data_IF_261765940378
#
_entry.id   IF_261765940378
#
_cell.length_a   1.000
_cell.length_b   1.000
_cell.length_c   1.000
_cell.angle_alpha   90.00
_cell.angle_beta   90.00
_cell.angle_gamma   90.00
#
_symmetry.space_group_name_H-M   'P 1'
#
loop_
_entity.id
_entity.type
_entity.pdbx_description
1 polymer ?
#
# COMPACT_ATOMS: atom_id res chain seq x y z
N UNK A 1 0.78 -9.85 21.36
CA UNK A 1 0.35 -10.12 19.65
C UNK A 1 1.75 -9.15 18.63
N UNK A 2 1.99 -9.81 17.94
CA UNK A 2 3.09 -9.61 17.22
C UNK A 2 2.65 -9.30 15.77
N UNK A 3 2.85 -8.20 14.96
CA UNK A 3 2.50 -7.59 14.19
C UNK A 3 3.45 -7.39 13.03
N UNK A 4 3.47 -8.11 11.73
CA UNK A 4 4.41 -7.28 10.26
C UNK A 4 3.83 -6.38 9.74
N UNK A 5 4.06 -5.53 9.07
CA UNK A 5 3.56 -4.77 8.37
C UNK A 5 4.56 -4.54 7.01
N UNK A 6 4.22 -4.46 5.55
CA UNK A 6 4.68 -4.68 4.50
C UNK A 6 4.43 -3.48 4.08
N UNK A 7 5.20 -2.45 3.36
CA UNK A 7 4.72 -1.86 1.59
C UNK A 7 5.74 -2.19 1.08
N UNK A 8 5.79 -2.15 -0.27
CA UNK A 8 6.02 -2.57 -1.24
C UNK A 8 5.61 -2.16 -2.63
N UNK A 9 4.08 -1.24 -2.05
CA UNK A 9 3.47 -0.72 -3.32
C UNK A 9 3.75 0.70 -3.40
N UNK A 10 4.61 1.36 -2.72
CA UNK A 10 5.32 3.02 -3.01
C UNK A 10 6.41 2.61 -3.52
N UNK A 11 7.26 3.52 -3.99
CA UNK A 11 8.49 3.88 -4.71
C UNK A 11 9.22 3.60 -3.43
N UNK A 12 9.06 3.65 -2.53
CA UNK A 12 10.78 3.24 -1.54
C UNK A 12 9.65 2.02 -0.58
N UNK A 13 10.26 0.92 -0.68
CA UNK A 13 9.38 -0.07 0.31
C UNK A 13 9.94 0.33 2.03
N UNK A 14 8.93 -0.32 2.57
CA UNK A 14 8.98 -0.08 4.45
C UNK A 14 8.34 -0.97 4.55
N UNK A 15 8.68 -1.20 6.03
CA UNK A 15 8.82 -2.11 7.25
C UNK A 15 8.14 -1.29 8.85
N UNK A 16 7.02 -2.03 8.89
CA UNK A 16 6.90 -2.07 10.43
C UNK A 16 6.91 -2.96 11.22
N UNK A 17 7.45 -3.46 12.44
CA UNK A 17 7.14 -4.42 13.37
C UNK A 17 6.73 -4.04 14.65
N UNK A 18 5.60 -4.71 15.18
CA UNK A 18 5.05 -4.61 16.37
C UNK A 18 4.90 -5.72 17.43
N UNK A 19 5.98 -5.77 18.80
CA UNK A 19 5.85 -6.87 19.27
C UNK A 19 5.15 -6.44 21.02
N UNK A 20 5.82 -7.17 21.80
CA UNK A 20 5.16 -6.91 23.31
C UNK A 20 6.18 -6.05 23.76
N UNK A 21 7.49 -5.62 23.42
CA UNK A 21 8.83 -5.08 23.55
C UNK A 21 9.07 -3.56 22.95
N UNK A 22 7.91 -3.43 22.26
CA UNK A 22 8.10 -2.57 21.24
C UNK A 22 7.74 -2.57 20.10
N UNK A 23 8.00 -1.23 18.88
CA UNK A 23 7.94 -0.87 17.55
C UNK A 23 9.39 -0.93 17.08
N UNK A 24 9.77 -1.08 15.64
CA UNK A 24 10.83 -1.08 15.44
C UNK A 24 10.39 -0.76 13.79
N UNK A 25 11.25 0.16 13.27
CA UNK A 25 10.52 0.63 11.51
C UNK A 25 11.67 0.53 10.52
N UNK A 26 11.65 -0.04 9.13
CA UNK A 26 12.42 0.05 8.10
C UNK A 26 12.08 0.45 7.37
N UNK A 27 12.65 1.83 6.49
CA UNK A 27 12.44 2.19 5.17
C UNK A 27 13.54 1.92 4.25
N UNK A 28 13.95 1.05 3.20
CA UNK A 28 14.89 0.50 1.98
C UNK A 28 15.00 1.82 1.18
N UNK A 29 16.27 1.35 1.33
CA UNK A 29 16.93 2.29 0.20
C UNK A 29 16.06 2.64 -1.01
N UNK A 30 15.86 3.90 -1.68
CA UNK A 30 15.14 4.25 -2.63
C UNK A 30 15.52 3.62 -4.17
N UNK A 31 16.58 3.45 -3.87
CA UNK A 31 17.31 2.72 -5.34
C UNK A 31 17.39 0.78 -5.41
N UNK A 32 16.92 0.57 -3.98
CA UNK A 32 16.61 -0.92 -3.84
C UNK A 32 16.01 -1.42 -5.13
N UNK A 33 16.47 -2.44 -5.05
CA UNK A 33 15.20 -3.43 -6.20
C UNK A 33 14.26 -4.04 -4.83
N UNK A 34 12.98 -3.69 -4.43
CA UNK A 34 12.19 -4.27 -3.74
C UNK A 34 12.50 -5.47 -3.77
N UNK A 35 12.26 -6.54 -5.52
CA UNK A 35 12.22 -7.92 -5.43
C UNK A 35 13.44 -8.44 -4.59
N UNK A 36 14.75 -8.03 -4.53
CA UNK A 36 15.86 -8.28 -4.07
C UNK A 36 15.79 -8.29 -2.30
N UNK A 37 15.58 -7.00 -1.94
CA UNK A 37 15.98 -6.51 -0.89
C UNK A 37 14.68 -6.54 0.61
N UNK A 38 13.55 -6.94 -0.07
CA UNK A 38 12.29 -7.13 0.81
C UNK A 38 12.46 -8.20 2.13
N UNK A 39 12.39 -9.69 1.34
CA UNK A 39 12.87 -10.62 2.19
C UNK A 39 13.93 -10.66 3.26
N UNK A 40 15.25 -10.22 2.83
CA UNK A 40 16.17 -9.87 3.24
C UNK A 40 15.99 -9.03 4.84
N UNK A 41 15.36 -7.81 4.21
CA UNK A 41 14.94 -6.90 5.51
C UNK A 41 13.91 -6.94 6.69
N UNK A 42 12.68 -8.18 5.94
CA UNK A 42 11.57 -8.88 7.19
C UNK A 42 13.05 -9.66 8.05
N UNK A 43 13.60 -10.65 7.69
CA UNK A 43 15.14 -11.40 8.31
C UNK A 43 15.37 -10.44 9.31
N UNK A 44 16.58 -9.85 9.18
CA UNK A 44 17.08 -8.29 9.74
C UNK A 44 15.81 -8.08 10.74
N UNK A 45 15.02 -7.17 10.11
CA UNK A 45 14.09 -6.82 11.36
C UNK A 45 13.40 -7.81 12.36
N UNK A 46 13.49 -8.47 12.55
CA UNK A 46 12.80 -9.88 12.71
C UNK A 46 14.09 -10.32 13.78
N UNK A 47 15.25 -10.73 13.41
CA UNK A 47 16.59 -11.04 14.35
C UNK A 47 16.70 -10.16 14.97
N UNK A 48 16.64 -8.69 14.71
CA UNK A 48 16.88 -7.74 15.51
C UNK A 48 16.22 -7.44 16.39
N UNK A 49 15.04 -7.78 16.85
CA UNK A 49 14.02 -8.05 17.61
C UNK A 49 14.01 -9.30 18.75
N UNK A 50 14.81 -10.25 18.20
CA UNK A 50 14.70 -11.59 18.72
C UNK A 50 13.89 -12.69 18.73
N UNK A 51 12.94 -12.15 17.68
CA UNK A 51 11.85 -13.40 17.28
C UNK A 51 11.89 -13.82 15.67
N UNK A 52 11.12 -15.04 15.54
CA UNK A 52 10.78 -15.32 14.15
C UNK A 52 9.72 -15.03 13.54
N UNK A 53 9.84 -15.60 12.25
CA UNK A 53 8.44 -15.65 11.21
C UNK A 53 7.03 -15.94 11.73
N UNK A 54 8.01 -17.38 12.06
CA UNK A 54 6.90 -18.15 12.75
C UNK A 54 6.04 -17.74 14.04
N UNK A 55 6.86 -16.62 14.99
CA UNK A 55 5.96 -15.76 16.05
C UNK A 55 4.81 -14.49 15.45
N UNK A 56 4.85 -14.28 14.72
CA UNK A 56 4.01 -13.29 13.81
C UNK A 56 2.32 -13.93 13.90
N UNK A 57 2.16 -13.14 14.48
CA UNK A 57 0.22 -13.10 14.71
C UNK A 57 -0.61 -12.36 13.50
N UNK A 58 0.34 -11.38 12.89
CA UNK A 58 -0.79 -10.90 11.98
C UNK A 58 0.11 -9.92 11.06
N UNK A 59 -0.18 -10.39 9.86
CA UNK A 59 0.60 -9.66 8.74
C UNK A 59 -0.38 -8.55 8.19
N UNK A 60 0.60 -6.97 7.74
CA UNK A 60 -0.47 -6.35 7.29
C UNK A 60 0.13 -5.84 5.65
N UNK A 61 -0.65 -5.96 4.66
CA UNK A 61 0.16 -5.52 3.55
C UNK A 61 -0.46 -4.29 2.69
N UNK A 62 0.55 -3.45 1.84
CA UNK A 62 -0.13 -2.40 1.11
C UNK A 62 -0.55 -3.10 -0.32
N UNK A 63 -1.65 -3.40 -0.54
CA UNK A 63 -2.01 -3.68 -1.41
C UNK A 63 -2.45 -3.18 -2.98
N UNK A 64 -1.96 -2.16 -2.77
CA UNK A 64 -2.29 -0.93 -4.02
C UNK A 64 -3.41 -0.05 -4.02
N UNK A 65 -3.63 0.10 -4.79
CA UNK A 65 -3.46 0.94 -6.22
C UNK A 65 -1.71 1.36 -6.12
N UNK A 66 -0.79 1.14 -6.87
CA UNK A 66 0.32 1.60 -6.83
C UNK A 66 1.31 0.68 -7.84
N UNK A 67 2.80 0.37 -7.48
CA UNK A 67 3.90 -0.26 -8.42
C UNK A 67 3.59 -1.29 -8.65
N UNK A 68 3.17 -2.15 -9.96
CA UNK A 68 2.83 -3.21 -10.28
C UNK A 68 4.13 -4.38 -9.86
N UNK A 69 4.89 -4.09 -9.68
CA UNK A 69 5.69 -5.10 -9.98
C UNK A 69 5.69 -5.24 -7.95
N UNK A 70 5.85 -4.02 -6.81
CA UNK A 70 5.69 -3.84 -5.99
C UNK A 70 4.75 -4.27 -5.25
N UNK A 71 3.39 -4.05 -5.77
CA UNK A 71 2.23 -4.98 -5.34
C UNK A 71 2.23 -6.62 -5.13
N UNK A 72 2.90 -6.92 -6.55
CA UNK A 72 3.02 -7.94 -6.50
C UNK A 72 3.95 -9.20 -5.77
N UNK A 73 5.21 -8.14 -5.51
CA UNK A 73 6.03 -9.28 -4.17
C UNK A 73 5.80 -9.24 -3.63
N UNK A 74 4.63 -7.77 -2.44
CA UNK A 74 4.27 -7.98 -0.91
C UNK A 74 3.40 -8.94 -1.06
N UNK A 75 2.37 -9.01 -2.12
CA UNK A 75 1.44 -10.18 -1.77
C UNK A 75 2.11 -11.64 -1.96
N UNK A 76 3.21 -11.55 -2.95
CA UNK A 76 3.02 -12.81 -3.32
C UNK A 76 4.01 -13.33 -2.01
N UNK A 77 4.69 -12.16 -1.04
CA UNK A 77 5.59 -13.14 0.20
C UNK A 77 4.49 -13.73 1.38
N UNK A 78 3.57 -12.56 1.33
CA UNK A 78 2.79 -12.63 2.33
C UNK A 78 2.24 -14.15 2.37
N UNK A 79 1.53 -13.84 1.18
CA UNK A 79 0.75 -15.58 0.59
C UNK A 79 1.79 -16.98 0.98
N UNK A 80 2.57 -16.53 0.77
CA UNK A 80 4.07 -17.68 0.84
C UNK A 80 4.46 -17.74 2.57
N UNK A 81 3.95 -16.56 3.06
CA UNK A 81 3.77 -17.07 4.77
C UNK A 81 2.88 -17.71 5.50
N UNK A 82 1.33 -17.17 4.78
CA UNK A 82 0.64 -18.18 4.50
C UNK A 82 0.26 -19.25 4.73
N UNK A 83 0.88 -20.06 3.86
CA UNK A 83 0.90 -21.10 3.41
C UNK A 83 1.91 -22.28 3.90
N UNK A 84 2.83 -21.28 5.00
CA UNK A 84 3.81 -21.80 5.97
C UNK A 84 3.47 -21.61 7.11
N UNK A 85 2.77 -20.53 7.49
CA UNK A 85 1.97 -20.40 8.66
C UNK A 85 0.40 -20.19 8.62
N UNK A 86 -0.35 -21.32 8.96
CA UNK A 86 -1.78 -21.60 8.95
C UNK A 86 -2.50 -20.58 10.43
N UNK A 87 -1.58 -20.12 11.06
CA UNK A 87 -2.54 -19.27 12.07
C UNK A 87 -2.45 -18.14 11.47
N UNK A 88 -1.60 -17.68 10.96
CA UNK A 88 -1.51 -16.16 10.50
C UNK A 88 -2.80 -15.10 9.45
N UNK A 89 -2.72 -14.06 10.66
CA UNK A 89 -3.96 -13.66 10.00
C UNK A 89 -3.48 -12.33 9.04
N UNK A 90 -3.86 -11.54 8.16
CA UNK A 90 -3.98 -11.04 7.34
C UNK A 90 -4.66 -9.57 7.31
N UNK A 91 -4.16 -8.31 7.33
CA UNK A 91 -5.13 -7.05 7.04
C UNK A 91 -4.59 -6.82 5.19
N UNK A 92 -5.26 -6.15 4.71
CA UNK A 92 -4.63 -5.93 3.37
C UNK A 92 -5.04 -4.55 3.31
N UNK A 93 -4.44 -3.79 3.00
CA UNK A 93 -4.20 -1.46 2.81
C UNK A 93 -4.43 -1.14 1.93
N UNK A 94 -5.40 -1.06 1.64
CA UNK A 94 -5.51 0.10 0.21
C UNK A 94 -4.51 1.51 -0.09
N UNK A 95 -4.00 1.92 -0.67
CA UNK A 95 -2.58 2.64 -1.05
C UNK A 95 -3.07 4.09 -0.64
N UNK A 96 -4.43 4.19 -1.47
CA UNK A 96 -5.21 5.27 -1.01
C UNK A 96 -6.05 5.92 -0.27
N UNK A 97 -6.42 4.63 1.06
CA UNK A 97 -6.80 4.86 1.81
C UNK A 97 -5.99 5.10 3.41
N UNK A 98 -4.25 4.28 2.76
CA UNK A 98 -3.41 4.99 4.12
C UNK A 98 -3.05 6.24 3.65
N UNK A 99 -2.80 6.96 2.73
CA UNK A 99 -2.88 8.39 2.14
C UNK A 99 -3.67 9.29 2.66
N UNK A 100 -5.08 8.49 2.84
CA UNK A 100 -6.49 9.40 3.02
C UNK A 100 -5.87 9.38 4.77
N UNK A 101 -5.79 8.33 5.50
CA UNK A 101 -5.67 8.31 7.01
C UNK A 101 -3.79 9.42 7.04
N UNK A 102 -3.39 9.20 6.66
CA UNK A 102 -1.92 10.01 6.71
C UNK A 102 -2.35 11.31 6.51
N UNK A 103 -2.98 11.93 6.09
CA UNK A 103 -3.60 13.29 5.30
C UNK A 103 -4.89 13.69 6.54
N UNK A 104 -5.49 12.80 6.90
CA UNK A 104 -5.99 13.10 8.42
C UNK A 104 -5.34 13.42 9.88
N UNK A 105 -4.75 12.29 9.81
CA UNK A 105 -4.36 12.49 11.33
C UNK A 105 -3.20 13.85 11.44
N UNK A 106 -2.36 14.40 10.20
CA UNK A 106 -1.42 15.14 10.40
C UNK A 106 -1.97 16.95 9.88
N UNK A 107 -2.85 16.78 9.32
CA UNK A 107 -3.30 18.08 8.64
C UNK A 107 -5.14 18.63 9.34
N UNK A 108 -5.59 17.59 9.41
CA UNK A 108 -7.09 18.05 10.13
C UNK A 108 -7.93 18.43 9.27
N UNK A 109 -7.86 18.10 8.08
CA UNK A 109 -9.03 18.45 7.25
C UNK A 109 -10.31 18.57 7.00
N UNK A 110 -10.64 20.08 7.01
CA UNK A 110 -12.49 20.34 7.43
C UNK A 110 -13.05 20.22 6.24
N UNK A 111 -12.46 19.56 4.87
CA UNK A 111 -13.02 19.62 3.69
C UNK A 111 -12.48 18.15 3.28
N UNK A 112 -13.52 18.09 2.27
CA UNK A 112 -13.62 16.61 1.34
C UNK A 112 -12.52 17.07 0.77
N UNK A 113 -11.43 15.52 0.38
CA UNK A 113 -10.73 15.61 -0.27
C UNK A 113 -10.36 14.48 -1.36
N UNK A 114 -8.98 14.82 -1.81
CA UNK A 114 -8.68 13.01 -2.90
C UNK A 114 -7.57 12.68 -2.73
N UNK A 115 -7.10 11.30 -1.93
CA UNK A 115 -5.92 10.91 -2.66
C UNK A 115 -5.80 11.19 -4.34
N UNK A 116 -4.53 11.13 -4.55
CA UNK A 116 -4.09 10.90 -6.10
C UNK A 116 -2.79 9.80 -5.86
N UNK A 117 -2.49 9.00 -7.20
CA UNK A 117 -1.53 8.54 -7.14
C UNK A 117 -1.10 8.79 -9.13
N UNK A 118 0.13 8.38 -9.65
CA UNK A 118 0.31 8.63 -10.96
C UNK A 118 0.29 6.87 -11.46
N UNK A 119 -0.84 6.90 -12.47
CA UNK A 119 -0.96 5.61 -12.78
C UNK A 119 -0.19 5.73 -14.02
N UNK A 120 0.88 6.12 -14.55
CA UNK A 120 1.36 6.56 -15.75
C UNK A 120 0.58 7.20 -16.39
N UNK A 121 1.19 7.45 -17.91
CA UNK A 121 0.52 7.95 -19.06
C UNK A 121 -0.49 8.98 -19.25
N UNK A 122 -0.33 9.96 -18.36
CA UNK A 122 -1.66 11.28 -17.82
C UNK A 122 -2.67 10.63 -17.02
N UNK A 123 -2.59 9.45 -16.57
CA UNK A 123 -3.67 9.00 -15.83
C UNK A 123 -3.49 8.92 -14.13
N UNK A 124 -4.80 8.95 -13.57
CA UNK A 124 -4.30 8.81 -11.91
C UNK A 124 -5.51 7.83 -11.63
N UNK A 125 -4.91 7.19 -10.27
CA UNK A 125 -5.61 6.35 -9.39
C UNK A 125 -5.90 7.53 -8.34
N UNK A 126 -7.64 7.60 -8.20
CA UNK A 126 -8.45 8.84 -7.36
C UNK A 126 -8.88 7.98 -6.37
N UNK A 127 -9.24 8.34 -5.49
CA UNK A 127 -10.54 8.02 -4.58
C UNK A 127 -10.49 9.01 -3.81
N UNK A 128 -12.12 9.65 -3.44
CA UNK A 128 -12.37 10.43 -2.63
C UNK A 128 -12.77 9.96 -1.43
N UNK A 129 -12.55 11.31 -0.21
CA UNK A 129 -12.73 11.19 0.99
C UNK A 129 -13.59 12.23 1.91
N UNK A 130 -14.47 12.14 2.85
CA UNK A 130 -14.63 12.80 3.75
C UNK A 130 -13.23 13.02 4.31
N UNK A 131 -13.39 14.17 5.32
CA UNK A 131 -12.88 15.27 6.35
C UNK A 131 -12.34 14.02 7.06
N UNK A 132 -12.76 12.76 7.79
CA UNK A 132 -12.33 12.34 8.89
C UNK A 132 -11.88 10.93 7.87
N UNK A 133 -11.71 11.11 6.71
CA UNK A 133 -10.74 10.00 5.89
C UNK A 133 -11.76 9.06 5.44
N UNK A 134 -12.86 9.33 5.92
CA UNK A 134 -14.11 8.15 4.97
C UNK A 134 -13.84 7.76 3.79
N UNK A 135 -13.70 6.57 3.08
CA UNK A 135 -14.17 6.73 1.71
C UNK A 135 -15.29 7.22 1.17
N UNK A 136 -16.11 7.97 0.33
CA UNK A 136 -17.02 8.15 -0.65
C UNK A 136 -17.13 7.74 -1.55
N UNK A 137 -16.40 6.47 -1.70
CA UNK A 137 -16.59 5.80 -3.06
C UNK A 137 -15.47 4.88 -3.19
N UNK A 138 -15.58 4.24 -4.49
CA UNK A 138 -14.67 3.00 -5.25
C UNK A 138 -13.68 4.14 -5.73
N UNK A 139 -12.30 3.36 -5.18
CA UNK A 139 -11.10 4.13 -6.25
C UNK A 139 -11.22 3.77 -7.97
N UNK A 140 -10.95 4.58 -8.49
CA UNK A 140 -10.80 4.83 -9.97
C UNK A 140 -9.75 5.74 -10.61
N UNK A 141 -9.54 4.68 -12.35
CA UNK A 141 -8.84 5.65 -12.67
C UNK A 141 -9.47 6.31 -13.58
N UNK A 142 -8.56 7.85 -13.54
CA UNK A 142 -9.52 8.89 -14.15
C UNK A 142 -7.77 9.70 -14.93
N UNK A 143 -7.82 10.36 -16.53
CA UNK A 143 -7.58 11.21 -17.14
C UNK A 143 -7.66 12.61 -16.60
N UNK A 144 -9.03 13.27 -16.05
CA UNK A 144 -8.99 14.59 -15.46
C UNK A 144 -8.76 14.39 -13.91
N UNK A 145 -8.19 15.25 -13.50
CA UNK A 145 -8.00 15.28 -11.48
C UNK A 145 -9.30 16.39 -11.05
N UNK A 146 -10.34 15.23 -10.32
CA UNK A 146 -11.19 16.60 -9.61
C UNK A 146 -10.61 18.06 -8.85
N UNK A 147 -11.51 19.01 -8.67
CA UNK A 147 -11.18 20.16 -8.35
C UNK A 147 -11.09 20.00 -6.65
N UNK A 148 -11.26 19.03 -5.63
CA UNK A 148 -10.84 19.10 -4.26
C UNK A 148 -9.61 18.87 -4.32
N UNK A 149 -8.89 19.07 -2.91
CA UNK A 149 -7.55 18.89 -2.11
C UNK A 149 -7.29 17.57 -2.68
N UNK A 150 -6.11 17.84 -3.51
CA UNK A 150 -5.38 16.56 -3.93
C UNK A 150 -4.33 16.35 -3.31
N UNK A 151 -4.26 14.91 -2.74
CA UNK A 151 -3.00 14.64 -1.10
C UNK A 151 -2.63 13.56 -2.52
N UNK A 152 -0.87 13.84 -2.81
CA UNK A 152 -0.33 12.86 -2.98
C UNK A 152 0.70 12.60 -2.49
N UNK A 153 1.75 11.33 -2.53
CA UNK A 153 2.56 11.17 -1.94
C UNK A 153 4.04 11.44 -2.42
N UNK A 154 4.79 12.30 -1.28
CA UNK A 154 6.26 13.08 -0.96
C UNK A 154 7.16 12.36 -2.19
N UNK A 155 7.40 11.06 -2.11
CA UNK A 155 8.49 10.38 -2.80
C UNK A 155 7.87 10.62 -4.03
N UNK A 156 6.79 10.53 -4.71
CA UNK A 156 6.60 10.80 -6.21
C UNK A 156 6.44 12.17 -6.24
N UNK A 157 6.47 13.04 -5.90
CA UNK A 157 6.33 15.02 -6.25
C UNK A 157 5.43 14.87 -7.56
N UNK A 158 4.41 14.30 -7.38
CA UNK A 158 3.25 14.66 -8.08
C UNK A 158 3.13 16.26 -8.32
N UNK A 159 3.34 16.57 -9.21
CA UNK A 159 2.78 18.06 -9.57
C UNK A 159 1.33 18.27 -9.45
N UNK A 160 1.03 17.54 -9.83
CA UNK A 160 -1.40 18.06 -9.36
C UNK A 160 -1.21 17.96 -8.14
N UNK A 161 -0.62 17.08 -7.07
CA UNK A 161 -0.95 17.29 -6.01
C UNK A 161 -0.82 18.77 -5.04
N UNK A 162 -1.62 18.63 -4.10
CA UNK A 162 -2.04 20.13 -3.29
C UNK A 162 -1.16 20.17 -2.20
N UNK A 163 -1.00 18.60 -1.50
CA UNK A 163 -0.38 18.10 -0.46
C UNK A 163 0.11 17.29 -0.57
N UNK A 164 1.12 16.88 0.09
CA UNK A 164 2.37 15.70 0.37
C UNK A 164 2.18 15.02 1.69
N UNK A 165 1.91 13.98 1.42
CA UNK A 165 1.78 12.70 2.48
C UNK A 165 3.25 12.00 2.29
N UNK A 166 3.94 11.71 3.89
CA UNK A 166 5.15 10.33 3.52
C UNK A 166 4.35 8.88 3.48
N UNK A 167 3.14 8.73 4.11
CA UNK A 167 3.09 7.45 4.66
C UNK A 167 4.39 6.63 4.94
N UNK A 168 4.55 7.14 6.42
CA UNK A 168 6.08 6.48 6.96
C UNK A 168 5.58 5.19 7.64
N UNK A 169 6.42 4.62 7.59
CA UNK A 169 5.95 3.01 8.17
C UNK A 169 5.35 3.07 9.55
N UNK A 170 5.43 4.20 10.60
CA UNK A 170 4.57 4.35 12.09
C UNK A 170 3.38 4.48 11.45
N UNK A 171 3.01 5.41 10.23
CA UNK A 171 1.38 5.70 9.98
C UNK A 171 1.28 4.35 9.47
N UNK A 172 1.87 3.15 8.44
CA UNK A 172 1.06 2.68 8.05
C UNK A 172 0.91 1.24 9.87
N UNK A 173 1.29 1.30 10.53
CA UNK A 173 1.42 0.44 11.57
C UNK A 173 0.16 0.84 12.46
N UNK A 174 -0.50 2.48 12.52
CA UNK A 174 -1.22 2.97 13.13
C UNK A 174 -2.37 2.23 12.55
N UNK A 175 -2.45 2.79 10.97
CA UNK A 175 -3.38 2.27 10.28
C UNK A 175 -3.90 0.92 10.06
N UNK A 176 -2.81 0.30 9.97
CA UNK A 176 -3.14 -1.63 10.73
C UNK A 176 -4.20 -1.84 11.99
N UNK A 177 -3.39 -1.06 12.66
CA UNK A 177 -3.78 -1.30 13.66
C UNK A 177 -5.14 -1.05 13.81
N UNK A 178 -5.92 0.34 13.02
CA UNK A 178 -7.33 0.53 13.40
C UNK A 178 -8.15 -0.62 12.31
N UNK A 179 -7.28 -1.09 11.30
CA UNK A 179 -8.29 -1.79 10.16
C UNK A 179 -8.23 -3.51 11.14
N UNK A 180 -7.11 -3.75 12.20
CA UNK A 180 -7.29 -4.93 13.23
C UNK A 180 -8.62 -4.71 14.27
N UNK A 181 -8.44 -3.71 15.00
CA UNK A 181 -9.96 -2.96 15.95
C UNK A 181 -11.39 -3.05 15.67
N UNK A 182 -11.42 -2.67 14.05
CA UNK A 182 -12.05 -2.80 13.20
C UNK A 182 -12.65 -4.43 12.62
N UNK A 183 -11.78 -5.29 13.21
CA UNK A 183 -11.67 -6.52 12.50
C UNK A 183 -11.75 -6.59 11.03
N UNK A 184 -11.15 -6.00 10.21
CA UNK A 184 -10.66 -5.83 8.89
C UNK A 184 -9.69 -6.59 8.35
N UNK A 185 -10.32 -8.35 8.51
CA UNK A 185 -9.02 -8.87 8.34
C UNK A 185 -9.40 -10.04 6.49
N UNK A 186 -9.02 -10.59 6.23
CA UNK A 186 -8.71 -10.76 4.53
C UNK A 186 -8.63 -12.04 4.75
N UNK A 187 -8.95 -12.90 3.99
CA UNK A 187 -8.86 -14.11 3.70
C UNK A 187 -7.35 -14.55 2.71
N UNK A 188 -6.63 -15.41 3.34
CA UNK A 188 -5.31 -15.25 2.77
C UNK A 188 -4.81 -15.87 1.52
N UNK A 189 -5.85 -16.90 1.13
CA UNK A 189 -6.18 -17.58 -0.09
C UNK A 189 -6.76 -16.36 -1.11
N UNK A 190 -8.08 -15.92 -1.01
CA UNK A 190 -8.62 -15.13 -2.28
C UNK A 190 -8.19 -13.70 -1.96
N UNK A 191 -7.21 -12.97 -1.30
CA UNK A 191 -7.10 -11.66 -0.96
C UNK A 191 -5.85 -11.38 -2.56
N UNK A 192 -5.75 -10.11 -3.65
CA UNK A 192 -4.97 -10.24 -4.59
C UNK A 192 -4.58 -8.62 -4.39
N UNK A 193 -3.50 -8.29 -4.80
CA UNK A 193 -3.36 -7.05 -5.21
C UNK A 193 -4.35 -6.12 -6.40
N UNK A 194 -4.60 -5.10 -5.84
CA UNK A 194 -5.61 -3.68 -6.76
C UNK A 194 -4.97 -3.16 -7.33
N UNK A 195 -5.61 -4.14 -8.38
CA UNK A 195 -5.62 -3.56 -10.26
C UNK A 195 -6.56 -3.08 -10.67
N UNK A 196 -6.76 -1.58 -10.66
CA UNK A 196 -7.25 -0.54 -10.85
C UNK A 196 -6.75 -0.17 -12.62
N UNK A 197 -5.48 -0.83 -13.30
CA UNK A 197 -5.29 -0.59 -14.50
C UNK A 197 -4.36 -2.05 -14.97
N UNK A 198 -4.90 -2.43 -16.57
CA UNK A 198 -4.44 -3.19 -17.19
C UNK A 198 -2.47 -3.41 -16.87
N UNK A 199 -1.97 -4.32 -17.27
CA UNK A 199 -0.47 -4.32 -17.09
C UNK A 199 -0.21 -3.74 -18.46
N UNK A 200 1.12 -2.87 -18.64
CA UNK A 200 1.77 -2.51 -19.81
C UNK A 200 1.24 -3.69 -21.03
N UNK A 201 1.70 -4.69 -20.75
CA UNK A 201 1.66 -6.25 -21.71
C UNK A 201 0.11 -6.20 -22.17
N UNK A 202 -0.83 -6.05 -21.51
CA UNK A 202 -2.40 -6.15 -21.50
C UNK A 202 -2.58 -5.14 -22.33
N UNK A 203 -2.41 -4.28 -22.13
CA UNK A 203 -2.53 -2.59 -22.78
C UNK A 203 -1.99 -2.90 -24.49
N UNK A 204 -1.04 -3.13 -24.24
CA UNK A 204 -0.06 -3.23 -25.58
C UNK A 204 -0.78 -4.18 -26.80
N UNK A 205 -1.18 -5.43 -26.27
CA UNK A 205 -2.32 -6.46 -26.75
C UNK A 205 -3.53 -5.95 -27.43
N UNK A 206 -4.14 -5.08 -26.17
CA UNK A 206 -5.56 -4.33 -26.92
C UNK A 206 -5.36 -3.59 -27.98
N UNK A 207 -3.75 -2.79 -27.90
CA UNK A 207 -3.76 -1.88 -28.67
C UNK A 207 -3.35 -2.61 -30.54
N UNK A 208 -2.84 -3.85 -30.57
CA UNK A 208 -2.67 -4.42 -31.51
C UNK A 208 -3.97 -4.94 -31.93
N UNK A 209 -4.79 -5.24 -31.15
CA UNK A 209 -6.18 -5.84 -31.67
C UNK A 209 -6.83 -4.95 -32.27
N UNK A 210 -7.25 -4.20 -31.25
CA UNK A 210 -7.79 -2.72 -32.17
C UNK A 210 -7.31 -2.20 -33.42
N UNK A 211 -6.06 -2.40 -33.78
CA UNK A 211 -5.32 -1.85 -34.87
C UNK A 211 -5.18 -3.25 -35.70
N UNK A 212 -5.31 -4.03 -35.57
CA UNK A 212 -5.57 -5.65 -36.71
C UNK A 212 -6.85 -5.39 -36.89
N UNK A 213 -8.02 -4.88 -36.33
CA UNK A 213 -9.43 -5.12 -37.39
C UNK A 213 -9.68 -4.05 -37.91
N UNK A 214 -8.72 -2.62 -37.77
CA UNK A 214 -9.15 -1.41 -38.44
C UNK A 214 -8.05 -1.82 -39.89
#
# INVERSE_FOLDING_TARGET
MKILCINTAFSVASLALKTENGEDFLTLDANAKSSEKVLPAIDDILQKNGISIGEIDIVSVVVGPGSFTGVRIGAALVKGFCVALPHLKVVAVNSLDLMAFDFACFHAPSKNFCAIQNALGGRFFVREYASDATPLGQAKLVCELPTETKVGLKPEALSEADVFVDCAPTTLLQYSLALIEANAFVDAKTFAPVYLRLSQAEENLQKKEENAEN
#
